data_IF_484622620345
#
_entry.id   IF_484622620345
#
_cell.length_a   1.000
_cell.length_b   1.000
_cell.length_c   1.000
_cell.angle_alpha   90.00
_cell.angle_beta   90.00
_cell.angle_gamma   90.00
#
_symmetry.space_group_name_H-M   'P 1'
#
loop_
_entity.id
_entity.type
_entity.pdbx_description
1 polymer ?
#
# COMPACT_ATOMS: atom_id res chain seq x y z
N UNK A 1 28.79 -4.47 3.11
CA UNK A 1 27.19 -3.98 2.77
C UNK A 1 26.18 -5.07 4.36
N UNK A 2 26.30 -6.32 4.61
CA UNK A 2 26.33 -7.26 5.63
C UNK A 2 26.03 -6.77 7.61
N UNK A 3 27.98 -5.15 7.66
CA UNK A 3 27.57 -5.01 8.69
C UNK A 3 26.28 -3.50 8.97
N UNK A 4 26.15 -2.57 7.72
CA UNK A 4 25.31 -2.16 7.81
C UNK A 4 24.10 -1.95 8.14
N UNK A 5 23.79 -3.25 7.35
CA UNK A 5 22.13 -3.71 7.62
C UNK A 5 22.28 -4.27 9.07
N UNK A 6 23.27 -5.07 9.69
CA UNK A 6 22.93 -5.70 10.85
C UNK A 6 23.53 -3.83 12.20
N UNK A 7 23.74 -2.99 11.59
CA UNK A 7 23.97 -1.78 12.65
C UNK A 7 22.40 -1.12 12.77
N UNK A 8 21.59 -0.98 11.55
CA UNK A 8 20.49 -0.99 11.07
C UNK A 8 19.30 -1.35 11.69
N UNK A 9 19.08 -2.72 11.89
CA UNK A 9 18.59 -3.64 13.32
C UNK A 9 18.86 -2.66 13.77
N UNK A 10 20.01 -2.70 14.82
CA UNK A 10 20.38 -2.58 16.15
C UNK A 10 20.02 -0.93 16.53
N UNK A 11 20.02 -0.48 15.47
CA UNK A 11 19.60 1.11 16.21
C UNK A 11 17.93 0.97 16.33
N UNK A 12 17.16 0.74 15.14
CA UNK A 12 15.69 0.43 15.22
C UNK A 12 15.45 -0.26 16.77
N UNK A 13 16.41 -1.58 16.94
CA UNK A 13 15.82 -2.13 17.97
C UNK A 13 16.04 -1.29 19.50
N UNK A 14 16.85 -0.80 19.72
CA UNK A 14 17.34 0.01 20.47
C UNK A 14 16.14 1.57 20.52
N UNK A 15 16.05 2.00 19.77
CA UNK A 15 15.06 2.89 19.38
C UNK A 15 13.91 2.50 19.89
N UNK A 16 13.08 1.39 19.79
CA UNK A 16 11.51 0.42 20.03
C UNK A 16 12.19 0.62 21.71
N UNK A 17 12.78 -0.21 21.97
CA UNK A 17 13.26 -0.55 23.87
C UNK A 17 12.92 1.20 24.00
N UNK A 18 13.68 2.08 23.72
CA UNK A 18 13.46 3.57 24.43
C UNK A 18 11.85 3.80 24.44
N UNK A 19 11.35 3.21 23.62
CA UNK A 19 9.81 4.11 23.22
C UNK A 19 10.26 4.55 22.29
N UNK A 20 11.23 5.16 21.65
CA UNK A 20 11.22 6.30 20.30
C UNK A 20 9.95 5.91 19.13
N UNK A 21 9.16 6.64 18.71
CA UNK A 21 8.06 6.50 17.82
C UNK A 21 9.13 6.34 16.40
N UNK A 22 8.82 5.05 15.37
CA UNK A 22 9.17 4.64 14.50
C UNK A 22 8.52 5.22 13.52
N UNK A 23 9.69 6.28 12.69
CA UNK A 23 9.08 7.06 11.56
C UNK A 23 8.95 5.78 10.34
N UNK A 24 7.34 5.78 10.04
CA UNK A 24 7.10 5.04 9.23
C UNK A 24 6.70 6.31 7.65
N UNK A 25 6.61 6.24 7.04
CA UNK A 25 5.80 6.66 6.02
C UNK A 25 5.39 5.54 4.94
N UNK A 26 3.75 6.14 4.51
CA UNK A 26 2.91 5.38 3.78
C UNK A 26 3.11 6.44 2.68
N UNK A 27 2.73 5.29 1.55
CA UNK A 27 3.14 6.07 0.19
C UNK A 27 1.81 5.37 -0.81
N UNK A 28 0.95 5.96 -1.34
CA UNK A 28 -0.25 5.87 -1.97
C UNK A 28 0.13 5.77 -3.74
N UNK A 29 -0.27 5.60 -4.50
CA UNK A 29 -0.29 5.90 -5.83
C UNK A 29 -1.79 6.19 -5.98
N UNK A 30 -1.87 7.77 -6.66
CA UNK A 30 -3.14 7.69 -7.13
C UNK A 30 -3.26 8.15 -8.82
N UNK A 31 -4.05 7.92 -9.69
CA UNK A 31 -4.93 8.12 -10.72
C UNK A 31 -6.63 8.97 -10.48
N UNK A 32 -6.70 10.16 -10.82
CA UNK A 32 -8.65 10.37 -10.94
C UNK A 32 -9.56 9.70 -11.54
N UNK A 33 -10.55 8.79 -11.18
CA UNK A 33 -11.52 7.95 -12.16
C UNK A 33 -12.66 9.04 -12.53
N UNK A 34 -13.53 8.41 -12.97
CA UNK A 34 -14.93 8.45 -13.31
C UNK A 34 -15.66 8.91 -12.01
N UNK A 35 -16.26 9.79 -12.01
CA UNK A 35 -17.53 9.88 -11.19
C UNK A 35 -16.96 10.09 -8.99
N UNK A 36 -15.46 9.92 -9.09
CA UNK A 36 -15.33 10.30 -7.38
C UNK A 36 -15.49 9.75 -6.85
N UNK A 37 -15.05 8.43 -6.45
CA UNK A 37 -15.46 7.58 -6.22
C UNK A 37 -13.82 7.41 -5.30
N UNK A 38 -13.44 7.09 -6.61
CA UNK A 38 -12.12 6.90 -6.01
C UNK A 38 -11.36 7.98 -5.22
N UNK A 39 -12.03 9.00 -5.37
CA UNK A 39 -11.77 9.97 -4.91
C UNK A 39 -12.09 10.21 -3.06
N UNK A 40 -12.92 9.77 -3.00
CA UNK A 40 -13.73 9.41 -1.23
C UNK A 40 -13.06 8.80 -1.01
N UNK A 41 -12.49 7.58 -1.61
CA UNK A 41 -11.84 6.44 -0.90
C UNK A 41 -10.07 6.65 -0.60
N UNK A 42 -9.79 7.56 -1.27
CA UNK A 42 -8.48 8.06 -1.42
C UNK A 42 -8.47 9.02 0.09
N UNK A 43 -9.38 9.63 0.33
CA UNK A 43 -9.71 10.66 0.94
C UNK A 43 -9.98 10.35 2.94
N UNK A 44 -10.60 9.07 3.09
CA UNK A 44 -11.20 7.83 3.87
C UNK A 44 -9.99 7.22 4.29
N UNK A 45 -8.85 6.71 3.08
CA UNK A 45 -7.84 5.66 4.00
C UNK A 45 -6.63 7.10 4.44
N UNK A 46 -6.51 8.18 3.64
CA UNK A 46 -5.80 8.95 4.04
C UNK A 46 -6.10 9.72 5.51
N UNK A 47 -7.21 9.76 5.99
CA UNK A 47 -7.43 10.18 7.01
C UNK A 47 -7.43 9.52 8.56
N UNK A 48 -7.65 8.03 7.63
CA UNK A 48 -7.35 6.59 8.37
C UNK A 48 -5.84 6.55 9.13
N UNK A 49 -4.97 6.94 7.90
CA UNK A 49 -3.70 7.07 7.91
C UNK A 49 -2.83 8.04 9.11
N UNK A 50 -3.77 9.09 8.96
CA UNK A 50 -3.34 10.06 9.94
C UNK A 50 -3.44 9.87 11.31
N UNK A 51 -4.45 9.42 11.59
CA UNK A 51 -4.86 8.85 12.93
C UNK A 51 -3.76 7.88 13.87
N UNK A 52 -2.64 7.60 13.13
CA UNK A 52 -1.54 6.92 13.76
C UNK A 52 -0.38 8.01 14.06
N UNK A 53 -0.27 8.78 15.19
CA UNK A 53 0.80 9.75 15.08
C UNK A 53 2.43 9.30 14.51
N UNK A 54 2.81 10.07 14.37
CA UNK A 54 4.56 10.08 13.31
C UNK A 54 4.75 9.56 12.27
N UNK A 55 3.19 9.19 12.02
CA UNK A 55 3.13 9.16 10.59
C UNK A 55 3.09 9.93 9.37
N UNK A 56 3.98 9.66 8.55
CA UNK A 56 4.03 10.77 7.20
C UNK A 56 3.15 10.07 6.16
N UNK A 57 1.95 10.55 5.40
CA UNK A 57 1.39 9.98 4.17
C UNK A 57 1.97 10.91 3.05
N UNK A 58 1.92 10.43 1.74
CA UNK A 58 2.38 10.68 0.64
C UNK A 58 1.43 10.07 -0.21
N UNK A 59 0.92 10.74 -0.96
CA UNK A 59 -0.05 10.83 -2.35
C UNK A 59 0.80 10.64 -3.27
N UNK A 60 1.39 10.17 -4.04
CA UNK A 60 1.32 10.15 -5.80
C UNK A 60 0.46 10.25 -6.81
N UNK A 61 0.09 11.40 -7.23
CA UNK A 61 -1.12 11.53 -8.13
C UNK A 61 -0.40 11.73 -9.55
N UNK A 62 -1.15 10.69 -10.27
CA UNK A 62 -0.31 10.40 -11.83
C UNK A 62 -1.05 10.48 -12.86
N UNK A 63 -1.03 12.08 -13.54
CA UNK A 63 -1.99 12.37 -14.47
C UNK A 63 -1.63 13.39 -14.96
N UNK A 64 -2.38 14.12 -16.90
CA UNK A 64 -1.89 14.77 -17.43
C UNK A 64 -1.98 16.35 -16.72
N UNK A 65 -2.61 16.44 -15.51
CA UNK A 65 -2.52 17.61 -14.73
C UNK A 65 -2.60 17.31 -13.38
N UNK A 66 -2.38 18.71 -12.46
CA UNK A 66 -2.72 17.88 -11.16
C UNK A 66 -4.22 18.12 -10.65
N UNK A 67 -5.03 17.39 -10.34
CA UNK A 67 -6.22 17.01 -10.14
C UNK A 67 -6.21 17.34 -7.98
N UNK A 68 -5.83 16.75 -7.14
CA UNK A 68 -5.68 16.87 -5.98
C UNK A 68 -5.24 17.88 -5.64
N UNK A 69 -5.97 18.92 -4.62
CA UNK A 69 -5.67 20.60 -4.14
C UNK A 69 -4.51 19.65 -3.42
N UNK A 70 -3.58 20.50 -3.01
CA UNK A 70 -2.53 20.17 -2.20
C UNK A 70 -2.14 22.28 -2.01
N UNK A 71 -1.96 22.59 -0.63
CA UNK A 71 -1.49 21.23 0.54
C UNK A 71 -2.88 20.49 0.83
N UNK A 72 -2.76 19.02 1.42
CA UNK A 72 -3.53 18.75 1.70
C UNK A 72 -4.17 19.59 3.42
N UNK A 73 -5.54 18.90 4.33
CA UNK A 73 -5.79 19.71 5.04
C UNK A 73 -5.02 19.15 6.41
N UNK A 74 -4.19 18.55 6.43
CA UNK A 74 -3.26 18.08 7.35
C UNK A 74 -1.45 18.15 6.89
N UNK A 75 -0.52 19.01 7.72
CA UNK A 75 0.63 18.68 7.04
C UNK A 75 0.94 17.33 6.91
N UNK A 76 0.83 16.45 7.85
CA UNK A 76 1.64 15.34 8.04
C UNK A 76 1.46 14.40 6.71
N UNK A 77 0.49 14.91 5.73
CA UNK A 77 0.04 14.64 4.60
C UNK A 77 0.43 15.14 3.16
N UNK A 78 0.93 14.68 1.93
CA UNK A 78 1.36 15.89 0.81
C UNK A 78 1.53 15.10 0.05
N UNK A 79 0.86 15.61 -1.43
CA UNK A 79 0.86 14.82 -2.73
C UNK A 79 2.11 15.44 -3.50
N UNK A 80 2.09 14.56 -3.95
CA UNK A 80 3.86 14.52 -5.23
C UNK A 80 2.44 14.19 -6.95
N UNK A 81 3.06 15.78 -7.60
CA UNK A 81 2.18 15.28 -8.86
C UNK A 81 3.31 14.54 -9.46
N UNK A 82 3.02 13.61 -10.22
CA UNK A 82 4.38 13.04 -11.53
C UNK A 82 3.51 12.98 -12.96
N UNK A 83 3.47 13.36 -13.31
CA UNK A 83 3.24 13.86 -14.76
C UNK A 83 3.11 12.62 -15.60
N UNK A 84 2.08 12.20 -16.17
CA UNK A 84 1.99 10.96 -16.59
C UNK A 84 0.67 11.19 -17.67
N UNK A 85 1.01 11.36 -18.90
CA UNK A 85 -0.20 11.18 -19.83
C UNK A 85 -0.65 10.26 -20.16
N UNK A 86 0.48 9.11 -20.13
CA UNK A 86 0.80 7.76 -20.19
C UNK A 86 -0.39 7.14 -19.42
N UNK A 87 -0.36 5.77 -19.61
CA UNK A 87 -1.18 4.77 -18.76
C UNK A 87 -0.78 4.16 -17.18
N UNK A 88 -1.50 4.60 -16.49
CA UNK A 88 -1.02 5.00 -14.82
C UNK A 88 -0.20 3.34 -14.51
N UNK A 89 0.50 3.48 -13.86
CA UNK A 89 2.23 3.25 -13.69
C UNK A 89 2.13 2.62 -12.41
N UNK A 90 1.55 1.60 -11.33
CA UNK A 90 1.53 1.60 -9.97
C UNK A 90 3.13 1.75 -9.68
N UNK A 91 4.09 0.77 -9.82
CA UNK A 91 5.04 0.88 -9.66
C UNK A 91 6.07 1.98 -9.54
N UNK A 92 6.04 2.35 -10.99
CA UNK A 92 7.09 3.85 -10.60
C UNK A 92 6.32 4.81 -10.04
N UNK A 93 4.98 5.22 -9.94
CA UNK A 93 4.09 5.72 -8.53
C UNK A 93 4.63 5.37 -7.18
N UNK A 94 4.69 3.92 -7.16
CA UNK A 94 5.10 3.69 -5.41
C UNK A 94 6.59 3.87 -5.27
N UNK A 95 7.85 3.74 -6.52
CA UNK A 95 8.88 4.60 -6.46
C UNK A 95 9.05 6.02 -6.50
N UNK A 96 8.47 6.86 -6.92
CA UNK A 96 8.29 8.03 -6.70
C UNK A 96 8.09 8.59 -5.43
N UNK A 97 6.88 7.95 -4.94
CA UNK A 97 6.97 8.00 -3.38
C UNK A 97 7.76 7.72 -2.22
N UNK A 98 8.53 7.15 -2.64
CA UNK A 98 9.74 6.18 -1.49
C UNK A 98 10.46 7.09 -1.78
N UNK A 99 11.30 7.93 -2.67
CA UNK A 99 12.03 8.54 -3.48
C UNK A 99 11.90 10.02 -2.40
N UNK A 100 10.60 10.56 -1.89
CA UNK A 100 10.05 11.07 -1.03
C UNK A 100 9.90 11.05 0.24
N UNK A 101 10.19 9.85 0.38
CA UNK A 101 9.56 9.41 2.19
C UNK A 101 10.83 10.02 2.83
N UNK A 102 10.90 10.20 4.21
CA UNK A 102 11.91 10.17 5.71
C UNK A 102 11.64 9.19 6.49
N UNK A 103 10.67 8.40 5.90
CA UNK A 103 10.69 7.22 7.51
C UNK A 103 12.09 6.62 6.86
N UNK A 104 12.06 5.51 7.89
CA UNK A 104 12.94 4.38 8.03
C UNK A 104 12.20 2.73 7.45
N UNK A 105 10.90 3.23 7.56
CA UNK A 105 10.01 2.18 7.03
C UNK A 105 8.72 3.02 6.36
N UNK A 106 9.25 1.72 5.06
CA UNK A 106 7.87 2.49 3.83
C UNK A 106 6.66 1.15 4.07
N UNK A 107 5.80 2.00 4.26
CA UNK A 107 4.00 1.26 3.92
C UNK A 107 3.59 1.49 2.81
N UNK A 108 3.84 0.58 1.69
CA UNK A 108 3.05 0.82 0.65
C UNK A 108 1.68 -0.01 0.55
N UNK A 109 0.51 1.04 -0.40
CA UNK A 109 -0.16 0.46 0.01
C UNK A 109 -1.43 0.89 -1.26
N UNK A 110 -2.63 0.72 -0.78
CA UNK A 110 -3.59 1.31 -2.10
C UNK A 110 -4.52 2.30 -1.11
N UNK A 111 -5.15 3.15 -2.70
CA UNK A 111 -5.85 4.02 -1.88
C UNK A 111 -7.54 3.88 -1.69
N UNK A 112 -7.77 2.64 -1.45
CA UNK A 112 -9.14 2.33 -1.27
C UNK A 112 -9.44 0.88 -0.14
N UNK A 113 -7.96 0.83 0.49
CA UNK A 113 -7.88 -0.54 1.59
C UNK A 113 -7.26 -0.04 2.72
N UNK A 114 -8.05 -0.48 3.54
CA UNK A 114 -7.63 -0.12 5.25
C UNK A 114 -7.25 -1.48 5.88
N UNK A 115 -6.58 -1.07 7.04
CA UNK A 115 -5.78 -2.51 7.77
C UNK A 115 -6.17 -2.19 9.55
N UNK A 116 -7.49 -2.34 9.95
CA UNK A 116 -7.28 -2.35 11.21
C UNK A 116 -6.86 -2.64 11.66
N UNK A 117 -5.92 -2.20 13.02
CA UNK A 117 -5.41 -2.35 13.82
C UNK A 117 -3.33 -2.78 13.83
N UNK A 118 -3.43 -3.20 12.11
CA UNK A 118 -2.44 -3.81 11.36
C UNK A 118 -0.90 -3.15 11.31
N UNK A 119 -1.32 -1.68 10.37
CA UNK A 119 0.06 -1.20 9.81
C UNK A 119 0.53 -0.26 11.25
N UNK A 120 0.45 -0.06 12.66
CA UNK A 120 1.49 0.20 13.48
C UNK A 120 2.08 -1.02 13.97
N UNK A 121 1.57 -2.13 14.14
CA UNK A 121 2.34 -3.41 14.69
C UNK A 121 3.61 -3.79 13.41
N UNK A 122 3.49 -3.70 11.76
CA UNK A 122 3.88 -3.99 11.08
C UNK A 122 5.05 -3.07 10.83
N UNK A 123 5.20 -1.64 10.88
CA UNK A 123 6.03 -0.75 10.96
C UNK A 123 6.86 -0.84 12.47
N UNK A 124 6.21 -1.51 13.63
CA UNK A 124 6.87 -1.74 14.83
C UNK A 124 8.31 -3.19 14.39
N UNK A 125 7.16 -4.20 13.76
CA UNK A 125 7.85 -5.24 13.56
C UNK A 125 8.86 -5.29 12.60
N UNK A 126 8.54 -4.69 11.56
CA UNK A 126 9.48 -4.15 10.27
C UNK A 126 11.36 -3.48 11.15
N UNK A 127 11.04 -2.34 12.03
CA UNK A 127 11.72 -1.95 12.93
C UNK A 127 12.67 -2.32 13.72
N UNK A 128 12.25 -3.49 14.12
CA UNK A 128 13.08 -3.77 15.51
C UNK A 128 13.55 -4.97 14.54
N UNK A 129 12.46 -6.07 14.26
CA UNK A 129 13.34 -7.97 13.81
C UNK A 129 13.43 -8.06 12.45
N UNK A 130 12.44 -7.70 11.45
CA UNK A 130 12.39 -8.33 10.49
C UNK A 130 12.26 -7.66 8.71
N UNK A 131 12.80 -7.56 7.54
CA UNK A 131 12.66 -7.08 6.54
C UNK A 131 11.22 -6.32 6.06
N UNK A 132 10.19 -7.48 6.12
CA UNK A 132 8.88 -7.05 5.14
C UNK A 132 7.94 -7.49 6.24
N UNK A 133 6.94 -6.83 6.57
CA UNK A 133 5.50 -7.18 6.97
C UNK A 133 4.48 -7.41 6.35
N UNK A 134 3.82 -8.13 6.34
CA UNK A 134 2.47 -8.28 5.62
C UNK A 134 1.58 -8.01 7.04
N UNK A 135 0.75 -6.92 7.01
CA UNK A 135 -0.14 -6.52 8.28
C UNK A 135 -1.66 -7.39 8.34
N UNK A 136 -1.88 -8.13 7.43
CA UNK A 136 -3.21 -9.00 7.16
C UNK A 136 -3.23 -10.81 6.16
N UNK A 137 -3.94 -11.15 6.52
CA UNK A 137 -3.82 -12.54 5.52
C UNK A 137 -4.69 -12.38 5.07
N UNK A 138 -5.85 -12.27 5.09
CA UNK A 138 -7.40 -12.06 4.45
C UNK A 138 -7.65 -10.54 3.99
N UNK A 139 -8.95 -10.66 2.69
CA UNK A 139 -9.13 -9.10 2.44
C UNK A 139 -10.78 -9.56 2.46
N UNK A 140 -11.54 -8.42 2.71
CA UNK A 140 -12.75 -8.29 2.27
C UNK A 140 -12.78 -7.20 1.62
N UNK A 141 -14.03 -7.59 0.75
CA UNK A 141 -14.65 -6.32 -0.08
C UNK A 141 -15.77 -5.81 0.48
N UNK A 142 -15.73 -4.22 1.25
CA UNK A 142 -17.20 -3.75 1.61
C UNK A 142 -17.95 -3.54 0.29
N UNK A 143 -19.44 -3.49 1.12
CA UNK A 143 -20.29 -3.20 0.14
C UNK A 143 -20.12 -1.61 -0.09
N UNK A 144 -21.09 -0.85 -1.19
CA UNK A 144 -21.98 0.12 -1.67
C UNK A 144 -21.69 1.22 -0.11
N UNK A 145 -23.05 0.70 0.84
CA UNK A 145 -23.09 1.10 2.07
C UNK A 145 -22.34 1.08 3.16
N UNK A 146 -21.64 0.15 3.68
CA UNK A 146 -20.60 -0.14 4.04
C UNK A 146 -19.51 0.92 3.64
N UNK A 147 -18.96 1.16 2.91
CA UNK A 147 -18.42 2.22 2.03
C UNK A 147 -18.44 3.21 2.62
N UNK A 148 -19.87 3.88 2.16
CA UNK A 148 -20.59 4.82 2.72
C UNK A 148 -20.18 5.15 3.98
N UNK A 149 -20.35 4.54 5.23
CA UNK A 149 -20.48 4.54 6.23
C UNK A 149 -19.11 5.28 6.50
N UNK A 150 -17.89 4.48 5.80
CA UNK A 150 -16.57 4.89 6.01
C UNK A 150 -16.47 6.51 5.84
N UNK A 151 -16.89 6.51 4.57
CA UNK A 151 -16.50 7.99 4.25
C UNK A 151 -16.90 8.83 5.12
N UNK A 152 -18.74 8.85 5.67
CA UNK A 152 -19.33 9.67 6.87
C UNK A 152 -18.39 9.92 7.81
N UNK A 153 -17.72 9.00 8.15
CA UNK A 153 -16.85 8.61 9.35
C UNK A 153 -15.52 9.13 9.08
N UNK A 154 -15.58 10.00 7.79
CA UNK A 154 -13.96 10.02 7.54
C UNK A 154 -12.97 9.29 7.99
N UNK A 155 -12.61 7.37 7.74
CA UNK A 155 -12.07 6.64 7.95
C UNK A 155 -11.84 5.88 9.49
N UNK A 156 -12.67 6.89 10.47
CA UNK A 156 -12.26 6.81 12.00
C UNK A 156 -12.96 5.54 12.27
N UNK A 157 -14.10 5.27 11.95
CA UNK A 157 -14.79 3.72 12.37
C UNK A 157 -15.05 3.02 11.30
N UNK A 158 -14.47 1.98 11.22
CA UNK A 158 -14.47 1.12 10.09
C UNK A 158 -15.52 -0.38 10.72
N UNK A 159 -16.52 -0.93 9.73
CA UNK A 159 -17.28 -1.85 10.23
C UNK A 159 -16.63 -2.74 10.80
N UNK A 160 -17.04 -3.40 11.58
CA UNK A 160 -17.09 -4.90 12.72
C UNK A 160 -17.27 -5.79 11.00
N UNK A 161 -16.80 -6.43 10.61
CA UNK A 161 -16.56 -7.61 9.44
C UNK A 161 -16.01 -8.83 9.90
N UNK A 162 -17.00 -10.07 9.43
CA UNK A 162 -16.88 -11.52 9.55
C UNK A 162 -16.30 -11.82 8.82
N UNK A 163 -15.03 -12.38 8.42
CA UNK A 163 -14.24 -12.51 7.72
C UNK A 163 -14.70 -14.17 7.19
N UNK A 164 -16.05 -14.56 7.89
CA UNK A 164 -16.52 -15.75 7.38
C UNK A 164 -17.75 -15.81 6.83
N UNK A 165 -18.09 -14.52 7.07
CA UNK A 165 -19.36 -14.20 6.09
C UNK A 165 -19.74 -14.39 4.67
N UNK A 166 -18.74 -14.95 3.83
CA UNK A 166 -18.77 -15.38 2.20
C UNK A 166 -18.63 -14.35 1.76
N UNK A 167 -18.77 -13.29 1.97
CA UNK A 167 -18.36 -11.76 1.25
C UNK A 167 -17.85 -11.64 0.42
N UNK A 168 -16.41 -12.46 0.32
CA UNK A 168 -15.13 -12.28 -0.70
C UNK A 168 -15.67 -12.32 -2.06
N UNK A 169 -16.15 -11.29 -2.63
CA UNK A 169 -15.55 -11.55 -4.02
C UNK A 169 -14.67 -10.35 -4.31
N UNK A 170 -13.28 -11.59 -4.61
CA UNK A 170 -11.56 -11.02 -4.65
C UNK A 170 -11.19 -11.69 -3.59
N UNK A 171 -12.08 -13.04 -2.50
CA UNK A 171 -11.07 -13.97 -2.38
C UNK A 171 -10.03 -14.57 -3.63
N UNK A 172 -8.65 -14.18 -3.66
CA UNK A 172 -8.28 -14.54 -4.85
C UNK A 172 -7.84 -15.86 -4.11
N UNK A 173 -8.06 -17.01 -4.37
CA UNK A 173 -8.21 -18.58 -3.78
C UNK A 173 -7.34 -18.12 -2.30
N UNK A 174 -7.76 -17.30 -1.77
CA UNK A 174 -6.72 -17.27 -0.45
C UNK A 174 -5.29 -16.89 -0.15
N UNK A 175 -4.75 -16.69 -1.60
CA UNK A 175 -3.00 -16.14 -1.06
C UNK A 175 -3.01 -14.75 -1.59
N UNK A 176 -2.98 -13.85 -1.23
CA UNK A 176 -2.92 -12.54 -1.80
C UNK A 176 -1.14 -12.71 -1.40
N UNK A 177 -0.62 -12.10 -2.51
CA UNK A 177 0.23 -11.87 -2.67
C UNK A 177 1.57 -10.85 -1.86
N UNK A 178 2.78 -11.74 -0.85
CA UNK A 178 2.98 -11.55 0.29
C UNK A 178 3.30 -9.24 -0.27
N UNK A 179 3.44 -9.20 -1.60
CA UNK A 179 3.51 -7.52 -1.96
C UNK A 179 2.32 -7.00 -2.26
N UNK A 180 1.01 -7.84 -1.70
CA UNK A 180 -0.26 -7.13 -2.39
C UNK A 180 -0.72 -6.26 -1.64
N UNK A 181 -1.66 -5.54 -2.18
CA UNK A 181 -2.56 -4.26 -0.84
C UNK A 181 -1.48 -3.54 0.18
N UNK A 182 -1.05 -3.92 1.30
CA UNK A 182 -0.76 -2.91 2.15
C UNK A 182 0.12 -4.25 3.11
N UNK A 183 1.57 -3.58 2.44
CA UNK A 183 2.75 -4.30 3.10
C UNK A 183 4.02 -2.82 3.76
N UNK A 184 4.15 -3.55 4.88
CA UNK A 184 5.47 -2.68 5.29
C UNK A 184 6.90 -3.37 4.86
N UNK A 185 8.16 -2.45 4.79
CA UNK A 185 8.91 -2.73 4.30
C UNK A 185 10.46 -1.76 4.67
N UNK A 186 11.35 -2.26 5.37
CA UNK A 186 12.31 -1.89 6.30
C UNK A 186 12.84 -0.56 4.40
N UNK A 187 13.20 0.14 4.64
CA UNK A 187 13.96 1.58 3.47
C UNK A 187 15.41 1.11 2.99
N UNK A 188 16.01 0.43 3.83
CA UNK A 188 17.66 -0.45 3.15
C UNK A 188 17.72 -1.61 2.41
N UNK A 189 16.25 -2.49 3.16
CA UNK A 189 15.89 -3.80 2.51
C UNK A 189 15.17 -3.35 1.14
N UNK A 190 14.02 -2.17 1.17
CA UNK A 190 13.85 -1.71 -0.52
C UNK A 190 14.77 -1.15 -1.56
N UNK A 191 15.62 -0.67 -1.25
CA UNK A 191 16.62 0.04 -1.78
C UNK A 191 17.59 -1.57 -1.84
N UNK A 192 17.79 -2.15 -1.47
CA UNK A 192 18.60 -3.51 -1.76
C UNK A 192 18.42 -4.16 -2.81
N UNK A 193 16.68 -4.90 -2.64
CA UNK A 193 16.35 -5.88 -3.46
C UNK A 193 16.17 -4.86 -5.12
N UNK A 194 16.13 -3.69 -5.46
CA UNK A 194 16.28 -2.78 -6.35
C UNK A 194 15.04 -1.71 -6.56
N UNK A 195 14.30 -1.68 -5.60
CA UNK A 195 12.89 -1.11 -5.74
C UNK A 195 11.71 -1.81 -6.61
N UNK A 196 10.52 -1.19 -6.76
CA UNK A 196 9.26 -1.90 -8.02
C UNK A 196 10.07 -1.71 -9.23
N UNK A 197 9.92 -2.66 -9.86
CA UNK A 197 10.02 -3.04 -11.18
C UNK A 197 9.18 -2.20 -12.01
N UNK A 198 9.52 -1.27 -12.91
CA UNK A 198 8.83 -0.07 -13.26
C UNK A 198 7.86 -0.62 -14.67
N UNK A 199 8.67 -1.90 -15.59
CA UNK A 199 8.16 -2.46 -16.34
C UNK A 199 6.93 -2.75 -16.22
N UNK A 200 6.32 -3.26 -14.60
CA UNK A 200 5.06 -3.89 -14.23
C UNK A 200 4.45 -2.50 -13.95
N UNK A 201 3.45 -2.32 -14.49
CA UNK A 201 2.41 -1.05 -14.64
C UNK A 201 0.92 -1.19 -13.67
N UNK A 202 0.65 -2.45 -13.66
CA UNK A 202 -0.65 -3.08 -12.86
C UNK A 202 -0.40 -3.43 -12.04
N UNK A 203 -1.11 -3.93 -11.02
CA UNK A 203 -1.12 -4.35 -8.92
C UNK A 203 -0.50 -5.57 -9.40
N UNK A 204 -1.57 -6.37 -10.28
CA UNK A 204 -1.10 -7.78 -10.02
C UNK A 204 0.29 -8.02 -10.61
N UNK A 205 0.89 -8.04 -11.48
CA UNK A 205 2.49 -8.09 -11.86
C UNK A 205 3.20 -6.83 -10.97
N UNK A 206 3.30 -5.91 -10.49
CA UNK A 206 3.68 -5.04 -9.40
C UNK A 206 3.88 -5.66 -8.13
N UNK A 207 2.77 -6.81 -8.13
CA UNK A 207 2.66 -7.30 -6.30
C UNK A 207 3.58 -8.43 -6.25
N UNK A 208 3.43 -9.86 -7.95
CA UNK A 208 3.99 -10.72 -7.79
C UNK A 208 5.85 -10.57 -8.28
N UNK A 209 6.40 -9.47 -9.12
CA UNK A 209 7.56 -9.10 -9.23
C UNK A 209 8.26 -8.41 -8.53
N UNK A 210 7.99 -7.74 -7.02
CA UNK A 210 7.60 -6.98 -5.90
C UNK A 210 8.56 -8.49 -4.52
N UNK A 211 7.23 -9.61 -4.67
CA UNK A 211 7.21 -11.08 -3.75
C UNK A 211 8.76 -11.62 -4.62
N UNK A 212 8.56 -12.04 -5.38
CA UNK A 212 9.92 -12.22 -6.19
C UNK A 212 11.12 -11.85 -5.90
N UNK A 213 11.03 -10.66 -5.72
CA UNK A 213 12.32 -9.98 -5.54
C UNK A 213 12.63 -10.54 -3.94
N UNK A 214 12.07 -10.32 -3.12
CA UNK A 214 12.22 -10.30 -1.54
C UNK A 214 12.48 -11.49 -1.21
N UNK A 215 11.99 -12.93 -2.13
CA UNK A 215 12.08 -13.73 -1.74
C UNK A 215 13.40 -14.27 -2.23
N UNK A 216 14.04 -14.00 -3.43
CA UNK A 216 15.22 -14.05 -4.18
C UNK A 216 16.01 -13.56 -3.33
N UNK A 217 16.09 -12.74 -2.99
CA UNK A 217 16.80 -11.90 -1.64
C UNK A 217 16.89 -12.82 -0.65
N UNK A 218 16.19 -13.36 -0.34
CA UNK A 218 15.86 -14.13 1.08
C UNK A 218 15.86 -13.12 2.23
N UNK A 219 15.20 -11.92 2.21
CA UNK A 219 14.89 -11.09 3.05
C UNK A 219 13.62 -11.99 4.35
N UNK A 220 14.03 -11.62 5.34
CA UNK A 220 13.16 -11.90 6.48
C UNK A 220 11.79 -11.54 6.45
N UNK A 221 11.10 -12.18 6.46
CA UNK A 221 9.65 -11.78 6.49
C UNK A 221 8.79 -12.42 7.65
N UNK A 222 7.39 -11.48 8.00
CA UNK A 222 6.76 -12.06 9.15
C UNK A 222 5.17 -11.75 8.26
N UNK A 223 4.32 -12.60 8.57
CA UNK A 223 2.76 -12.54 8.39
C UNK A 223 1.90 -12.11 9.34
N UNK A 224 1.46 -11.00 9.74
CA UNK A 224 0.53 -10.85 10.80
C UNK A 224 -1.05 -11.15 10.63
N UNK A 225 -1.98 -11.30 11.82
CA UNK A 225 -3.28 -11.56 11.49
C UNK A 225 -3.92 -11.18 12.82
N UNK A 226 -4.25 -10.01 12.75
CA UNK A 226 -5.04 -8.70 13.49
C UNK A 226 -6.63 -8.68 12.99
N UNK A 227 -6.68 -9.34 11.82
CA UNK A 227 -8.33 -9.39 11.21
C UNK A 227 -8.00 -9.02 9.88
N UNK A 228 -9.17 -8.73 8.72
CA UNK A 228 -9.30 -8.89 7.38
C UNK A 228 -8.86 -7.15 7.31
N UNK A 229 -8.02 -6.76 5.96
CA UNK A 229 -7.92 -5.96 5.54
C UNK A 229 -9.59 -5.36 5.25
N UNK A 230 -9.59 -4.11 4.83
CA UNK A 230 -10.99 -3.60 4.34
C UNK A 230 -11.12 -3.30 3.17
N UNK A 231 -11.52 -3.73 1.98
CA UNK A 231 -11.29 -3.08 0.58
C UNK A 231 -12.81 -1.92 0.21
N UNK A 232 -12.76 -0.98 0.15
CA UNK A 232 -13.69 0.01 0.11
C UNK A 232 -14.46 0.00 -1.65
N UNK A 233 -15.52 -0.16 -1.54
CA UNK A 233 -16.41 -0.32 -2.59
C UNK A 233 -16.11 1.08 -3.82
N UNK A 234 -15.78 0.55 -5.17
CA UNK A 234 -15.87 1.48 -5.86
C UNK A 234 -16.58 0.69 -7.23
N UNK A 235 -17.59 1.58 -8.35
CA UNK A 235 -18.19 0.94 -9.27
C UNK A 235 -16.88 0.33 -10.37
N UNK A 236 -15.41 0.96 -10.28
CA UNK A 236 -14.99 0.61 -11.30
C UNK A 236 -14.34 -0.57 -10.92
N UNK A 237 -13.93 -0.78 -9.84
CA UNK A 237 -13.67 -1.80 -8.81
C UNK A 237 -14.42 -3.31 -9.19
N UNK A 238 -15.66 -3.07 -8.89
CA UNK A 238 -16.57 -4.36 -9.19
C UNK A 238 -16.90 -4.51 -10.40
N UNK A 239 -16.38 -4.23 -11.61
CA UNK A 239 -16.22 -5.03 -12.88
C UNK A 239 -17.75 -4.39 -13.79
N UNK A 240 -18.45 -3.80 -12.83
CA UNK A 240 -19.47 -3.02 -13.88
C UNK A 240 -19.03 -2.22 -14.80
N UNK A 241 -18.22 -1.28 -14.50
CA UNK A 241 -17.21 -0.47 -15.58
C UNK A 241 -15.76 -1.48 -16.32
N UNK A 242 -15.56 -2.08 -15.79
CA UNK A 242 -14.15 -2.06 -15.47
C UNK A 242 -13.66 -3.74 -16.40
N UNK A 243 -15.15 -4.58 -16.92
CA UNK A 243 -14.87 -5.63 -18.49
C UNK A 243 -14.24 -4.84 -19.85
N UNK A 244 -14.40 -3.78 -20.00
CA UNK A 244 -13.91 -2.83 -20.98
C UNK A 244 -13.13 -2.63 -20.94
N UNK A 245 -12.43 -2.34 -19.54
CA UNK A 245 -10.68 -1.35 -19.86
C UNK A 245 -9.65 -2.44 -19.20
N UNK A 246 -10.09 -3.75 -18.36
CA UNK A 246 -9.15 -4.93 -17.95
C UNK A 246 -8.98 -5.79 -19.31
N UNK A 247 -9.40 -6.02 -20.10
CA UNK A 247 -9.33 -6.83 -20.57
C UNK A 247 -8.05 -6.37 -22.07
N UNK A 248 -7.95 -5.24 -21.85
CA UNK A 248 -6.59 -4.41 -23.07
C UNK A 248 -5.10 -4.67 -22.46
N UNK A 249 -4.94 -4.89 -21.07
CA UNK A 249 -3.95 -5.19 -20.09
C UNK A 249 -3.53 -6.54 -20.44
N UNK A 250 -3.06 -7.51 -21.34
CA UNK A 250 -2.52 -8.34 -21.14
C UNK A 250 -1.48 -8.07 -20.19
N UNK A 251 -1.29 -9.00 -19.21
CA UNK A 251 -0.59 -9.07 -18.03
C UNK A 251 0.43 -10.48 -18.39
N UNK A 252 0.89 -10.08 -19.99
CA UNK A 252 2.03 -11.10 -20.34
C UNK A 252 3.38 -10.49 -19.28
N UNK A 253 3.88 -11.95 -18.84
CA UNK A 253 5.68 -10.86 -17.87
C UNK A 253 6.05 -10.63 -19.43
N UNK A 254 6.84 -9.51 -19.12
CA UNK A 254 8.15 -9.60 -20.21
C UNK A 254 8.87 -10.50 -20.52
N UNK A 255 9.20 -10.24 -21.34
CA UNK A 255 9.88 -11.66 -22.54
C UNK A 255 11.53 -12.06 -21.58
N UNK A 256 11.81 -10.73 -20.94
CA UNK A 256 13.48 -11.30 -20.30
C UNK A 256 12.87 -11.74 -18.89
N UNK A 257 12.18 -11.96 -18.13
CA UNK A 257 11.57 -12.33 -16.42
C UNK A 257 11.27 -14.41 -17.26
N UNK A 258 11.25 -14.89 -18.65
CA UNK A 258 11.25 -16.52 -18.77
C UNK A 258 12.53 -16.93 -19.14
N UNK A 259 13.78 -16.00 -18.70
CA UNK A 259 15.11 -16.77 -19.29
C UNK A 259 15.95 -16.88 -17.93
#
# INVERSE_FOLDING_TARGET
RRRRAAQGKMDGFIGWMRGERVRASAILTYREGAGGARRANLDAVVAWLLEAPGREVIVVEQDDHPRLEAPMANPAARVVFAFNPGRFNRSWGLNVGARHANGGVLLFGEHDVVVPGGLAAAAGHCAASVDLVKPYRTMVGLTPDETRLVHERGGRALPAVDAGAGRGRDATDGRSWLCDGWFAIRRDAFAAIGTFDERFADSAGSSFAMTAKVELARLATCELDPGPALRLWSPEASGEAGVAAQDASDSALPDDYVR
#
